data_IF_204093929736
#
_entry.id   IF_204093929736
#
_cell.length_a   1.000
_cell.length_b   1.000
_cell.length_c   1.000
_cell.angle_alpha   90.00
_cell.angle_beta   90.00
_cell.angle_gamma   90.00
#
_symmetry.space_group_name_H-M   'P 1'
#
loop_
_entity.id
_entity.type
_entity.pdbx_description
1 polymer ?
#
# COMPACT_ATOMS: atom_id res chain seq x y z
N UNK A 1 5.44 -5.30 33.19
CA UNK A 1 6.43 -6.49 32.40
C UNK A 1 5.17 -7.36 31.03
N UNK A 2 4.00 -6.49 31.22
CA UNK A 2 2.31 -7.23 30.68
C UNK A 2 2.14 -7.00 29.29
N UNK A 3 3.14 -5.64 28.68
CA UNK A 3 2.83 -4.72 27.61
C UNK A 3 3.74 -5.30 26.35
N UNK A 4 4.62 -6.30 26.36
CA UNK A 4 5.17 -6.30 25.48
C UNK A 4 4.62 -7.91 24.06
N UNK A 5 3.64 -8.63 25.13
CA UNK A 5 3.17 -9.47 24.84
C UNK A 5 2.25 -9.60 23.57
N UNK A 6 0.94 -8.26 24.31
CA UNK A 6 -0.33 -7.71 23.27
C UNK A 6 0.16 -7.41 22.06
N UNK A 7 1.26 -6.10 22.04
CA UNK A 7 1.82 -5.95 21.00
C UNK A 7 2.47 -7.12 19.99
N UNK A 8 3.01 -7.93 20.14
CA UNK A 8 4.14 -8.46 19.66
C UNK A 8 2.89 -9.33 18.56
N UNK A 9 2.19 -10.25 19.74
CA UNK A 9 0.58 -10.82 18.99
C UNK A 9 -0.14 -9.95 17.71
N UNK A 10 -0.69 -8.67 17.99
CA UNK A 10 -0.76 -7.98 17.39
C UNK A 10 -0.07 -7.46 15.81
N UNK A 11 1.33 -8.06 15.93
CA UNK A 11 2.12 -7.38 14.88
C UNK A 11 2.26 -8.85 13.97
N UNK A 12 2.40 -9.86 14.64
CA UNK A 12 2.15 -11.32 14.18
C UNK A 12 0.82 -11.59 13.25
N UNK A 13 0.19 -11.07 13.99
CA UNK A 13 -1.21 -11.49 13.32
C UNK A 13 -1.90 -10.76 12.09
N UNK A 14 -0.75 -9.47 11.65
CA UNK A 14 -1.21 -8.65 10.65
C UNK A 14 -0.05 -8.12 9.84
N UNK A 15 0.79 -9.06 10.11
CA UNK A 15 2.79 -8.53 9.30
C UNK A 15 2.97 -9.78 8.44
N UNK A 16 2.22 -11.17 8.65
CA UNK A 16 2.83 -12.57 8.25
C UNK A 16 2.34 -12.95 7.55
N UNK A 17 1.04 -12.60 6.35
CA UNK A 17 0.01 -12.89 5.49
C UNK A 17 1.23 -13.75 4.73
N UNK A 18 0.97 -15.11 4.75
CA UNK A 18 1.73 -16.78 3.59
C UNK A 18 1.24 -16.13 2.21
N UNK A 19 1.66 -14.87 1.73
CA UNK A 19 1.13 -14.38 0.72
C UNK A 19 1.27 -15.96 -0.21
N UNK A 20 2.48 -16.89 -0.77
CA UNK A 20 3.14 -17.25 -1.52
C UNK A 20 2.49 -18.91 -0.92
N UNK A 21 2.10 -19.19 0.20
CA UNK A 21 1.20 -19.96 0.28
C UNK A 21 0.08 -20.47 -0.51
N UNK A 22 -0.49 -19.67 -0.38
CA UNK A 22 -2.02 -19.32 -1.57
C UNK A 22 -1.61 -19.72 -3.49
N UNK A 23 -0.04 -19.45 -4.05
CA UNK A 23 0.00 -19.56 -5.00
C UNK A 23 0.87 -21.33 -5.21
N UNK A 24 1.07 -21.53 -4.09
CA UNK A 24 1.34 -22.98 -4.23
C UNK A 24 0.36 -23.79 -4.41
N UNK A 25 -1.15 -23.89 -4.03
CA UNK A 25 -1.89 -24.83 -3.95
C UNK A 25 -2.48 -25.12 -5.82
N UNK A 26 -2.53 -23.92 -6.53
CA UNK A 26 -2.30 -24.46 -7.98
C UNK A 26 -1.32 -24.90 -8.52
N UNK A 27 -0.22 -24.45 -8.02
CA UNK A 27 1.13 -25.68 -8.64
C UNK A 27 1.82 -24.53 -9.91
N UNK A 28 1.80 -24.79 -11.47
CA UNK A 28 1.98 -24.28 -12.49
C UNK A 28 1.29 -23.56 -13.66
N UNK A 29 -0.11 -23.08 -12.40
CA UNK A 29 -0.96 -23.13 -13.56
C UNK A 29 -0.79 -21.05 -13.68
N UNK A 30 -1.09 -20.83 -14.74
CA UNK A 30 -1.05 -18.93 -14.92
C UNK A 30 -2.10 -18.43 -14.17
N UNK A 31 -2.40 -17.53 -13.43
CA UNK A 31 -2.90 -16.60 -12.86
C UNK A 31 -4.66 -16.37 -13.20
N UNK A 32 -4.42 -16.13 -14.83
CA UNK A 32 -6.05 -16.35 -15.53
C UNK A 32 -7.14 -17.21 -14.84
N UNK A 33 -6.22 -18.63 -15.10
CA UNK A 33 -6.48 -19.66 -14.63
C UNK A 33 -6.63 -20.06 -13.48
N UNK A 34 -5.82 -19.89 -12.29
CA UNK A 34 -6.03 -20.03 -10.88
C UNK A 34 -7.68 -19.83 -10.71
N UNK A 35 -7.57 -20.67 -9.23
CA UNK A 35 -8.70 -20.63 -8.55
C UNK A 35 -8.94 -19.29 -7.88
N UNK A 36 -9.85 -19.04 -7.47
CA UNK A 36 -10.57 -17.82 -6.40
C UNK A 36 -9.80 -17.23 -5.53
N UNK A 37 -9.14 -18.21 -4.55
CA UNK A 37 -8.59 -17.94 -3.51
C UNK A 37 -6.62 -17.11 -3.92
N UNK A 38 -6.40 -17.86 -4.95
CA UNK A 38 -5.19 -17.40 -5.49
C UNK A 38 -5.53 -15.94 -6.20
N UNK A 39 -6.41 -15.70 -7.14
CA UNK A 39 -6.62 -14.44 -7.59
C UNK A 39 -6.67 -13.52 -6.34
N UNK A 40 -7.79 -13.67 -6.06
CA UNK A 40 -8.25 -13.15 -4.40
C UNK A 40 -7.36 -12.44 -3.63
N UNK A 41 -5.94 -13.38 -3.49
CA UNK A 41 -4.43 -13.37 -3.08
C UNK A 41 -3.89 -11.89 -3.17
N UNK A 42 -3.90 -11.88 -5.40
CA UNK A 42 -2.92 -11.21 -5.82
C UNK A 42 -3.60 -9.65 -5.59
N UNK A 43 -5.25 -9.78 -6.00
CA UNK A 43 -6.20 -8.38 -5.91
C UNK A 43 -5.80 -8.07 -4.36
N UNK A 44 -6.21 -8.99 -3.35
CA UNK A 44 -6.15 -8.09 -1.64
C UNK A 44 -4.55 -7.33 -1.55
N UNK A 45 -3.56 -8.63 -1.89
CA UNK A 45 -1.98 -7.85 -1.81
C UNK A 45 -1.85 -6.65 -2.32
N UNK A 46 -2.18 -6.65 -3.88
CA UNK A 46 -2.02 -4.75 -4.16
C UNK A 46 -2.58 -3.96 -4.00
N UNK A 47 -4.04 -4.26 -3.51
CA UNK A 47 -4.76 -3.31 -2.29
C UNK A 47 -3.57 -3.12 -1.27
N UNK A 48 -3.32 -3.76 -0.23
CA UNK A 48 -2.65 -3.39 0.64
C UNK A 48 -1.57 -3.04 0.52
N UNK A 49 -0.60 -3.11 -0.21
CA UNK A 49 0.75 -2.43 -1.07
C UNK A 49 -0.19 -1.10 -0.97
N UNK A 50 -0.37 -0.46 -2.02
CA UNK A 50 -1.23 0.71 -2.38
C UNK A 50 -1.59 1.45 -1.06
N UNK A 51 -2.45 1.11 -0.25
CA UNK A 51 -3.24 1.67 1.24
C UNK A 51 -1.56 1.85 2.01
N UNK A 52 -0.26 0.90 1.92
CA UNK A 52 0.57 1.26 2.43
C UNK A 52 1.41 2.67 2.43
N UNK A 53 1.39 2.48 1.28
CA UNK A 53 1.89 4.18 0.43
C UNK A 53 1.36 5.27 0.82
N UNK A 54 0.36 5.11 1.40
CA UNK A 54 -0.73 6.43 1.63
C UNK A 54 -1.21 6.75 0.56
N UNK A 55 -2.06 6.29 -0.22
CA UNK A 55 -2.84 6.42 -1.07
C UNK A 55 -3.86 6.63 -1.21
N UNK A 56 -4.70 7.63 -1.61
CA UNK A 56 -6.27 7.87 -1.23
C UNK A 56 -7.21 6.39 -1.15
N UNK A 57 -8.25 6.16 -1.05
CA UNK A 57 -8.98 4.88 -1.37
C UNK A 57 -9.49 4.51 -2.67
N UNK A 58 -10.09 5.01 -2.81
CA UNK A 58 -10.42 5.74 -4.80
C UNK A 58 -9.32 4.84 -5.31
N UNK A 59 -8.21 5.48 -5.45
CA UNK A 59 -7.19 4.89 -6.06
C UNK A 59 -7.06 3.26 -5.86
N UNK A 60 -7.06 3.13 -4.51
CA UNK A 60 -6.58 1.19 -3.93
C UNK A 60 -8.28 0.37 -4.54
N UNK A 61 -9.15 1.14 -4.73
CA UNK A 61 -10.57 0.61 -5.15
C UNK A 61 -10.66 0.16 -6.27
N UNK A 62 -10.25 1.50 -7.39
CA UNK A 62 -9.84 1.33 -8.61
C UNK A 62 -8.80 -0.01 -9.42
N UNK A 63 -7.67 0.13 -8.80
CA UNK A 63 -6.61 -0.79 -9.01
C UNK A 63 -7.13 -2.43 -8.35
N UNK A 64 -7.76 -2.51 -7.65
CA UNK A 64 -8.27 -3.71 -7.26
C UNK A 64 -9.36 -3.99 -7.98
N UNK A 65 -9.99 -3.40 -8.33
CA UNK A 65 -11.28 -3.35 -9.50
C UNK A 65 -10.97 -3.80 -10.84
N UNK A 66 -9.22 -3.14 -11.28
CA UNK A 66 -9.06 -3.69 -13.20
C UNK A 66 -8.56 -4.61 -12.96
N UNK A 67 -7.93 -5.40 -11.81
CA UNK A 67 -7.27 -6.58 -11.49
C UNK A 67 -8.30 -7.56 -11.71
N UNK A 68 -9.52 -7.25 -10.87
CA UNK A 68 -10.41 -8.29 -10.54
C UNK A 68 -10.86 -8.56 -12.08
N UNK A 69 -10.84 -7.45 -12.58
CA UNK A 69 -11.71 -7.39 -14.06
C UNK A 69 -10.76 -8.54 -15.15
N UNK A 70 -9.77 -7.79 -14.83
CA UNK A 70 -8.76 -9.07 -15.84
C UNK A 70 -8.27 -10.45 -15.15
N UNK A 71 -8.74 -10.91 -14.54
CA UNK A 71 -8.85 -12.20 -13.81
C UNK A 71 -10.46 -12.94 -14.04
N UNK A 72 -11.05 -12.00 -14.55
CA UNK A 72 -12.55 -12.90 -14.67
C UNK A 72 -13.56 -12.84 -13.26
N UNK A 73 -13.03 -12.22 -12.45
CA UNK A 73 -13.74 -12.43 -10.94
C UNK A 73 -14.46 -10.62 -10.77
N UNK A 74 -15.19 -10.77 -10.12
CA UNK A 74 -16.30 -9.59 -9.45
C UNK A 74 -15.70 -9.25 -8.24
N UNK A 75 -14.98 -8.25 -7.75
CA UNK A 75 -14.84 -7.81 -6.61
C UNK A 75 -15.77 -6.60 -6.23
N UNK A 76 -15.81 -6.28 -5.02
CA UNK A 76 -16.50 -5.55 -4.24
C UNK A 76 -15.42 -5.29 -2.82
N UNK A 77 -15.17 -3.73 -2.69
CA UNK A 77 -14.09 -3.11 -2.27
C UNK A 77 -14.55 -2.13 -0.77
N UNK A 78 -14.63 -2.48 0.05
CA UNK A 78 -14.71 -1.08 1.09
C UNK A 78 -13.08 -1.22 1.60
N UNK A 79 -12.73 0.29 1.38
CA UNK A 79 -11.15 0.36 1.95
C UNK A 79 -11.24 1.26 3.38
N UNK A 80 -11.00 1.41 4.28
CA UNK A 80 -10.39 2.09 5.52
C UNK A 80 -9.15 2.64 5.34
N UNK A 81 -9.22 3.36 6.77
CA UNK A 81 -8.10 4.00 7.18
C UNK A 81 -6.75 3.20 7.27
N UNK A 82 -6.38 1.83 7.56
CA UNK A 82 -5.51 1.18 7.72
C UNK A 82 -6.06 -0.37 7.37
N UNK A 83 -7.35 -0.97 6.94
CA UNK A 83 -7.67 -2.15 6.55
C UNK A 83 -8.32 -1.50 5.32
N UNK A 84 -8.20 -3.18 4.84
CA UNK A 84 -9.17 -3.51 3.73
C UNK A 84 -10.28 -4.44 3.67
N UNK A 85 -11.22 -4.13 3.38
CA UNK A 85 -12.56 -5.41 3.63
C UNK A 85 -12.61 -5.59 1.90
N UNK A 86 -12.79 -6.44 1.20
CA UNK A 86 -12.85 -7.42 0.09
C UNK A 86 -14.02 -8.29 -0.17
N UNK A 87 -14.52 -8.91 -0.98
CA UNK A 87 -15.10 -9.57 -1.22
C UNK A 87 -15.02 -9.96 -2.83
N UNK A 88 -14.57 -11.27 -3.26
CA UNK A 88 -13.84 -11.61 -4.65
C UNK A 88 -15.15 -12.82 -4.92
N UNK A 89 -15.71 -12.68 -6.23
CA UNK A 89 -16.86 -14.09 -6.28
C UNK A 89 -16.51 -14.27 -7.68
N UNK A 90 -16.67 -15.22 -8.35
CA UNK A 90 -16.04 -16.72 -9.72
C UNK A 90 -17.68 -16.91 -10.24
N UNK A 91 -18.69 -16.61 -9.76
CA UNK A 91 -19.92 -16.95 -10.28
C UNK A 91 -20.65 -18.50 -9.59
N UNK A 92 -19.33 -19.33 -9.07
CA UNK A 92 -19.60 -20.36 -8.18
C UNK A 92 -19.51 -20.15 -6.53
N UNK A 93 -18.28 -19.71 -6.26
CA UNK A 93 -17.63 -19.61 -4.91
C UNK A 93 -17.40 -17.97 -4.51
N UNK A 94 -17.45 -17.50 -3.19
CA UNK A 94 -17.32 -16.35 -2.51
C UNK A 94 -15.90 -16.19 -2.12
N UNK A 95 -15.27 -15.50 -1.91
CA UNK A 95 -14.43 -15.51 -1.61
C UNK A 95 -14.77 -13.67 0.20
N UNK A 96 -14.49 -13.82 0.88
CA UNK A 96 -14.77 -12.20 2.12
C UNK A 96 -13.16 -12.36 2.41
N UNK A 97 -12.39 -11.35 2.69
CA UNK A 97 -10.89 -10.87 3.36
C UNK A 97 -11.47 -9.71 4.10
N UNK A 98 -10.73 -9.30 5.02
CA UNK A 98 -10.24 -8.58 5.66
C UNK A 98 -8.89 -8.28 6.43
N UNK A 99 -8.24 -7.08 5.54
CA UNK A 99 -6.60 -7.22 5.33
C UNK A 99 -6.21 -5.83 5.99
N UNK A 100 -5.50 -5.91 6.90
CA UNK A 100 -4.98 -4.33 7.89
C UNK A 100 -3.23 -4.50 7.30
N UNK A 101 -2.78 -3.21 7.64
CA UNK A 101 -1.93 -2.85 7.68
C UNK A 101 -1.23 -2.26 8.88
N UNK A 102 -0.28 -2.16 9.64
CA UNK A 102 0.65 -1.87 10.54
C UNK A 102 0.41 -0.66 10.79
N UNK A 103 1.15 -0.12 9.65
CA UNK A 103 1.59 1.17 9.07
C UNK A 103 1.43 2.14 8.18
N UNK A 104 1.32 3.00 7.82
CA UNK A 104 1.19 3.70 6.25
C UNK A 104 2.06 4.89 6.53
N UNK A 105 2.76 4.70 5.43
CA UNK A 105 3.34 6.00 5.20
C UNK A 105 3.59 6.83 3.68
N UNK A 106 4.11 7.75 3.36
CA UNK A 106 4.23 8.03 2.02
C UNK A 106 5.12 7.84 0.87
N UNK A 107 4.61 6.49 0.22
CA UNK A 107 5.94 6.24 -0.46
C UNK A 107 5.27 6.57 -1.98
N UNK A 108 5.74 7.67 -2.61
CA UNK A 108 5.45 7.76 -4.00
C UNK A 108 6.14 7.06 -5.24
N UNK A 109 7.29 6.20 -4.67
CA UNK A 109 8.22 5.35 -5.16
C UNK A 109 7.50 4.30 -5.79
N UNK A 110 7.57 3.53 -4.33
CA UNK A 110 6.42 2.33 -4.10
C UNK A 110 5.20 2.41 -4.79
N UNK A 111 4.66 3.69 -4.71
CA UNK A 111 3.23 3.88 -5.24
C UNK A 111 3.00 4.37 -6.92
N UNK A 112 4.11 4.61 -7.54
CA UNK A 112 4.14 4.38 -8.73
C UNK A 112 4.51 3.34 -9.74
N UNK A 113 5.76 2.49 -8.97
CA UNK A 113 5.53 0.93 -9.33
C UNK A 113 4.19 0.02 -9.36
N UNK A 114 3.70 0.17 -8.14
CA UNK A 114 2.36 -0.11 -8.10
C UNK A 114 1.30 -0.14 -8.92
N UNK A 115 1.16 1.33 -9.55
CA UNK A 115 0.93 1.86 -10.67
C UNK A 115 1.28 1.22 -11.92
N UNK A 116 2.12 1.16 -12.18
CA UNK A 116 2.71 0.91 -13.62
C UNK A 116 2.51 -1.04 -13.58
N UNK A 117 2.72 -1.53 -12.09
CA UNK A 117 2.34 -3.04 -12.42
C UNK A 117 0.82 -3.17 -12.63
N UNK A 118 -0.32 -2.58 -12.17
CA UNK A 118 -1.62 -2.75 -12.13
C UNK A 118 -1.87 -2.45 -13.82
N UNK A 119 -1.14 -1.31 -14.23
CA UNK A 119 -1.32 -0.51 -15.80
C UNK A 119 -0.97 -1.97 -16.66
N UNK A 120 0.03 -2.69 -16.50
CA UNK A 120 0.42 -2.96 -17.23
C UNK A 120 0.25 -5.01 -17.05
N UNK A 121 -0.67 -5.30 -16.09
CA UNK A 121 -0.73 -6.39 -15.54
C UNK A 121 -1.68 -7.35 -16.82
N UNK A 122 -2.76 -6.76 -17.50
CA UNK A 122 -3.63 -7.54 -18.98
C UNK A 122 -2.40 -7.82 -19.49
N UNK A 123 -1.16 -7.16 -20.16
CA UNK A 123 -0.26 -7.49 -20.49
C UNK A 123 0.85 -8.66 -20.62
N UNK A 124 1.60 -8.54 -19.09
CA UNK A 124 2.76 -8.87 -18.49
C UNK A 124 2.35 -9.65 -17.60
N UNK A 125 1.37 -9.58 -16.66
CA UNK A 125 1.23 -9.93 -15.55
C UNK A 125 0.53 -11.27 -15.76
N UNK A 126 -0.60 -11.46 -16.41
CA UNK A 126 -1.64 -12.01 -16.49
C UNK A 126 -1.64 -13.33 -17.26
N UNK A 127 -0.49 -13.47 -17.64
CA UNK A 127 0.52 -14.67 -18.42
C UNK A 127 1.37 -15.31 -17.26
N UNK A 128 1.71 -14.91 -15.92
CA UNK A 128 2.50 -15.23 -15.05
C UNK A 128 1.75 -16.64 -14.14
N UNK A 129 2.47 -17.33 -13.31
CA UNK A 129 2.14 -17.66 -12.15
C UNK A 129 2.00 -16.95 -11.06
N UNK A 130 0.58 -17.34 -9.99
CA UNK A 130 0.77 -16.36 -8.64
C UNK A 130 1.83 -16.10 -8.18
N UNK A 131 2.95 -17.30 -7.44
CA UNK A 131 3.94 -17.37 -7.36
C UNK A 131 5.03 -16.33 -7.89
N UNK A 132 5.10 -16.24 -8.66
CA UNK A 132 5.97 -15.23 -10.22
C UNK A 132 5.08 -13.64 -9.89
N UNK A 133 3.95 -13.65 -9.68
CA UNK A 133 3.36 -11.80 -9.53
C UNK A 133 3.68 -11.77 -8.09
N UNK A 134 3.58 -13.25 -7.07
CA UNK A 134 3.89 -13.03 -5.59
C UNK A 134 5.25 -12.21 -5.67
N UNK A 135 6.52 -12.98 -6.14
CA UNK A 135 7.64 -12.19 -6.40
C UNK A 135 7.94 -11.14 -6.32
N UNK A 136 7.03 -10.55 -7.81
CA UNK A 136 7.07 -9.14 -8.37
C UNK A 136 6.72 -8.44 -7.04
N UNK A 137 5.48 -8.55 -6.65
CA UNK A 137 4.93 -7.50 -5.29
C UNK A 137 6.35 -7.46 -4.40
N UNK A 138 7.24 -8.85 -3.93
CA UNK A 138 8.06 -8.99 -3.18
C UNK A 138 8.56 -7.54 -3.15
N UNK A 139 9.53 -7.60 -4.63
CA UNK A 139 10.52 -6.70 -5.29
C UNK A 139 9.87 -5.39 -4.98
N UNK A 140 8.98 -4.57 -5.27
CA UNK A 140 8.07 -3.86 -5.21
C UNK A 140 7.67 -3.39 -3.97
N UNK A 141 7.57 -4.34 -2.89
CA UNK A 141 7.19 -3.84 -1.49
C UNK A 141 8.65 -3.92 -0.68
N UNK A 142 10.15 -4.06 -1.28
CA UNK A 142 10.96 -3.54 -0.93
C UNK A 142 11.64 -2.57 -1.40
N UNK A 143 10.71 -1.57 -2.37
CA UNK A 143 11.22 -0.44 -2.26
C UNK A 143 11.38 1.10 -1.28
N UNK A 144 12.03 1.46 -0.54
CA UNK A 144 12.69 2.41 0.51
C UNK A 144 11.81 3.89 -0.69
N UNK A 145 11.62 4.80 0.39
CA UNK A 145 11.78 5.95 0.17
C UNK A 145 12.90 6.35 -0.23
N UNK A 146 12.73 7.00 -1.38
CA UNK A 146 14.56 7.63 -2.09
C UNK A 146 14.98 8.70 -1.29
N UNK A 147 14.33 9.87 -0.26
CA UNK A 147 14.66 10.63 -0.12
C UNK A 147 14.83 10.54 1.36
N UNK A 148 16.11 11.35 1.41
CA UNK A 148 16.61 11.12 3.23
C UNK A 148 15.61 12.06 3.90
N UNK A 149 15.34 12.33 5.66
CA UNK A 149 14.81 12.59 6.36
C UNK A 149 14.64 14.09 6.11
N UNK A 150 15.80 14.70 6.09
CA UNK A 150 16.60 16.24 5.64
C UNK A 150 15.81 16.59 4.77
N UNK A 151 15.56 15.95 3.17
CA UNK A 151 15.39 16.52 2.20
C UNK A 151 13.95 16.86 2.65
N UNK A 152 13.33 15.66 2.99
CA UNK A 152 11.93 16.08 3.22
C UNK A 152 11.61 16.85 4.42
N UNK A 153 11.85 16.91 5.37
CA UNK A 153 12.06 17.63 6.52
C UNK A 153 12.30 19.54 5.95
N UNK A 154 13.23 19.72 4.66
CA UNK A 154 13.50 20.82 4.29
C UNK A 154 12.53 21.19 3.30
N UNK A 155 11.56 19.99 2.76
CA UNK A 155 10.26 20.11 1.24
C UNK A 155 9.12 20.55 1.89
N UNK A 156 8.95 20.09 3.41
CA UNK A 156 7.85 20.33 4.06
C UNK A 156 8.22 21.94 4.48
N UNK A 157 9.07 22.30 5.15
CA UNK A 157 9.24 23.82 5.57
C UNK A 157 9.23 24.63 4.30
N UNK A 158 9.32 24.06 2.88
CA UNK A 158 9.39 24.89 2.31
C UNK A 158 7.91 25.19 1.76
N UNK A 159 7.23 23.93 1.69
CA UNK A 159 5.50 24.14 1.32
C UNK A 159 4.76 25.04 2.23
N UNK A 160 5.39 24.66 3.69
CA UNK A 160 4.55 25.09 4.70
C UNK A 160 4.63 26.62 4.47
N UNK A 161 6.04 27.41 4.16
CA UNK A 161 6.28 28.70 3.85
C UNK A 161 5.24 29.58 2.91
N UNK A 162 5.45 28.45 1.83
CA UNK A 162 4.49 29.05 0.12
C UNK A 162 3.39 29.02 0.82
N UNK A 163 2.03 27.83 1.25
CA UNK A 163 1.01 28.21 1.90
C UNK A 163 0.41 29.55 2.64
N UNK A 164 1.27 29.19 3.83
CA UNK A 164 1.51 30.82 4.75
C UNK A 164 1.35 31.89 4.01
N UNK A 165 2.63 32.03 2.51
CA UNK A 165 2.33 33.58 1.97
C UNK A 165 1.22 33.36 0.73
N UNK A 166 0.54 32.33 0.64
CA UNK A 166 -0.75 32.15 -0.28
C UNK A 166 -1.80 32.59 0.35
N UNK A 167 -2.42 31.88 1.78
CA UNK A 167 -3.17 32.49 2.77
C UNK A 167 -2.89 34.05 3.33
N UNK A 168 -1.84 34.57 2.81
CA UNK A 168 -2.03 36.25 2.99
C UNK A 168 -0.98 36.21 4.36
N UNK A 169 -0.33 35.47 4.98
CA UNK A 169 0.66 35.69 5.67
C UNK A 169 2.04 36.30 5.67
N UNK A 170 2.21 37.45 6.89
CA UNK A 170 3.08 38.20 6.53
C UNK A 170 4.79 38.02 6.40
N UNK A 171 6.00 37.97 6.52
CA UNK A 171 7.37 37.69 6.36
C UNK A 171 7.36 37.26 7.89
N UNK A 172 7.42 37.15 8.93
CA UNK A 172 7.05 36.75 10.11
C UNK A 172 6.78 35.29 10.12
N UNK A 173 5.85 35.62 9.54
CA UNK A 173 4.84 33.73 9.89
C UNK A 173 4.76 32.99 8.78
N UNK A 174 6.06 33.62 7.89
CA UNK A 174 6.39 32.59 6.31
C UNK A 174 8.02 31.95 7.67
N UNK A 175 8.19 32.55 8.12
CA UNK A 175 9.79 32.43 8.82
C UNK A 175 9.47 31.27 9.97
N UNK A 176 8.15 31.19 10.73
CA UNK A 176 7.62 30.68 11.78
C UNK A 176 7.39 29.49 10.91
N UNK A 177 6.38 29.15 10.07
CA UNK A 177 5.69 28.45 9.57
C UNK A 177 7.00 27.59 9.10
N UNK A 178 8.30 27.92 8.68
CA UNK A 178 9.17 27.47 7.80
C UNK A 178 9.59 26.62 8.58
N UNK A 179 10.79 26.95 9.84
CA UNK A 179 11.18 26.75 10.50
C UNK A 179 10.01 25.38 11.77
N UNK A 180 9.15 25.82 11.90
CA UNK A 180 7.99 24.98 12.64
C UNK A 180 7.69 23.74 11.98
N UNK A 181 7.75 23.82 10.74
CA UNK A 181 7.18 22.29 9.69
C UNK A 181 8.34 21.48 9.68
N UNK A 182 9.96 22.58 9.47
CA UNK A 182 11.11 21.40 8.66
C UNK A 182 11.12 20.85 10.35
N UNK A 183 11.59 21.23 11.30
CA UNK A 183 12.06 21.03 12.82
C UNK A 183 10.89 19.54 12.95
N UNK A 184 9.31 19.78 13.04
CA UNK A 184 8.12 18.76 13.09
C UNK A 184 8.46 17.91 12.54
N UNK A 185 8.87 17.87 11.22
CA UNK A 185 8.83 16.64 10.16
C UNK A 185 9.96 16.02 10.73
N UNK A 186 10.71 16.49 10.98
CA UNK A 186 12.46 16.07 11.47
C UNK A 186 12.40 15.43 12.64
N UNK A 187 11.54 15.86 13.56
CA UNK A 187 11.18 14.60 14.79
C UNK A 187 10.29 14.06 14.50
N UNK A 188 9.42 13.46 14.00
CA UNK A 188 8.17 12.79 13.49
C UNK A 188 9.05 11.59 12.53
N UNK A 189 9.98 11.95 11.93
CA UNK A 189 10.75 10.64 10.99
C UNK A 189 11.74 10.29 11.84
N UNK A 190 12.18 10.92 12.80
CA UNK A 190 12.96 10.58 14.29
C UNK A 190 11.94 9.58 15.07
N UNK A 191 10.73 9.78 15.46
CA UNK A 191 10.09 9.24 16.18
C UNK A 191 9.88 8.16 15.70
N UNK A 192 9.40 8.07 14.38
CA UNK A 192 8.72 6.79 13.60
C UNK A 192 9.42 5.59 12.66
N UNK A 193 11.03 5.77 13.62
CA UNK A 193 12.08 5.10 13.34
C UNK A 193 12.88 4.28 14.52
N UNK A 194 11.93 4.50 15.63
CA UNK A 194 12.58 4.11 16.72
C UNK A 194 10.63 3.00 17.30
#
# INVERSE_FOLDING_TARGET
>A
MADNSYTDIMEKNHMEIPWHDYARQDGNILIDKAGLIEKASVIGRVGLIMLSCGTGAWRVRTSMNRLSKVLGVTCTVDVGLMSIEFNCFDGTDCISQSLSIANTGVNTSKLYRMEQFVDNFPNEEAHLTGEEIHRRLDEIEQIHAIYSPARLGLAAAIACCAFTFLLGGGPIEMMLAFIAAGIGNLIRTKLIKH
#
